data_IF_898061874904
#
_entry.id   IF_898061874904
#
_cell.length_a   1.000
_cell.length_b   1.000
_cell.length_c   1.000
_cell.angle_alpha   90.00
_cell.angle_beta   90.00
_cell.angle_gamma   90.00
#
_symmetry.space_group_name_H-M   'P 1'
#
loop_
_entity.id
_entity.type
_entity.pdbx_description
1 polymer ?
#
# COMPACT_ATOMS: atom_id res chain seq x y z
N UNK A 1 8.69 -6.65 -5.68
CA UNK A 1 7.15 -7.11 -5.58
C UNK A 1 7.01 -8.28 -5.71
N UNK A 2 6.69 -8.96 -5.01
CA UNK A 2 5.95 -10.60 -5.53
C UNK A 2 4.55 -10.65 -5.43
N UNK A 3 4.07 -11.49 -6.19
CA UNK A 3 3.01 -12.04 -6.31
C UNK A 3 2.99 -13.54 -6.55
N UNK A 4 1.96 -14.41 -5.72
CA UNK A 4 1.47 -15.78 -5.35
C UNK A 4 -0.07 -15.63 -5.62
N UNK A 5 0.00 -17.00 -7.06
CA UNK A 5 -0.87 -17.42 -6.93
C UNK A 5 -1.39 -18.52 -6.76
N UNK A 6 -2.40 -19.05 -6.40
CA UNK A 6 -2.91 -20.12 -5.85
C UNK A 6 -4.36 -20.49 -6.54
N UNK A 7 -4.38 -21.87 -7.00
CA UNK A 7 -5.49 -22.66 -7.21
C UNK A 7 -5.97 -23.78 -6.64
N UNK A 8 -7.26 -23.58 -6.11
CA UNK A 8 -7.18 -24.65 -5.16
C UNK A 8 -7.99 -25.86 -5.74
N UNK A 9 -8.15 -26.18 -7.06
CA UNK A 9 -8.81 -27.32 -7.87
C UNK A 9 -7.70 -28.06 -8.14
N UNK A 10 -7.46 -29.14 -7.00
CA UNK A 10 -6.23 -30.36 -7.09
C UNK A 10 -5.88 -31.24 -8.64
N UNK A 11 -6.33 -30.86 -9.40
CA UNK A 11 -6.35 -31.75 -10.59
C UNK A 11 -5.06 -31.22 -11.69
N UNK A 12 -4.60 -30.35 -11.51
CA UNK A 12 -3.59 -29.91 -12.73
C UNK A 12 -2.19 -29.53 -11.75
N UNK A 13 -1.36 -29.68 -11.91
CA UNK A 13 -0.04 -30.02 -11.38
C UNK A 13 0.94 -28.69 -11.35
N UNK A 14 0.23 -27.65 -12.45
CA UNK A 14 0.98 -26.75 -13.03
C UNK A 14 -0.16 -25.23 -12.37
N UNK A 15 0.37 -24.57 -10.85
CA UNK A 15 -0.88 -24.12 -10.07
C UNK A 15 -0.06 -23.31 -9.02
N UNK A 16 1.21 -22.69 -9.12
CA UNK A 16 1.91 -21.89 -8.02
C UNK A 16 2.59 -21.13 -9.20
N UNK A 17 1.67 -20.01 -9.19
CA UNK A 17 2.48 -18.99 -9.63
C UNK A 17 3.89 -17.75 -9.22
N UNK A 18 4.93 -18.02 -8.77
CA UNK A 18 5.74 -17.04 -8.17
C UNK A 18 6.06 -16.46 -9.32
N UNK A 19 5.55 -14.79 -9.24
CA UNK A 19 6.21 -14.28 -10.26
C UNK A 19 6.83 -12.19 -9.41
N UNK A 20 8.17 -12.19 -9.62
CA UNK A 20 8.65 -11.44 -9.00
C UNK A 20 9.54 -10.31 -9.71
N UNK A 21 9.57 -8.92 -9.16
CA UNK A 21 9.55 -7.71 -10.19
C UNK A 21 10.94 -6.81 -9.28
N UNK A 22 11.91 -6.98 -10.13
CA UNK A 22 12.70 -6.03 -9.61
C UNK A 22 13.35 -5.03 -10.40
N UNK A 23 12.95 -3.44 -9.63
CA UNK A 23 13.23 -1.98 -10.22
C UNK A 23 14.45 -1.55 -9.35
N UNK A 24 15.36 -0.82 -10.42
CA UNK A 24 16.14 0.26 -10.30
C UNK A 24 15.44 1.41 -9.65
N UNK A 25 15.78 2.48 -8.47
CA UNK A 25 14.95 3.20 -8.50
C UNK A 25 15.39 4.60 -9.39
N UNK A 26 16.64 4.82 -9.82
CA UNK A 26 17.13 5.19 -10.98
C UNK A 26 16.27 5.36 -11.98
N UNK A 27 16.05 4.00 -12.25
CA UNK A 27 15.18 3.88 -14.12
C UNK A 27 13.60 4.77 -13.35
N UNK A 28 13.11 4.59 -12.47
CA UNK A 28 11.88 4.83 -11.64
C UNK A 28 11.67 6.04 -11.37
N UNK A 29 12.37 7.05 -10.81
CA UNK A 29 12.13 8.69 -9.97
C UNK A 29 12.98 9.23 -11.40
N UNK A 30 12.60 10.41 -11.86
CA UNK A 30 13.10 11.46 -12.61
C UNK A 30 14.03 12.43 -11.43
N UNK A 31 15.25 12.49 -11.58
CA UNK A 31 16.10 13.58 -10.81
C UNK A 31 16.16 14.95 -11.33
N UNK A 32 15.98 15.29 -12.43
CA UNK A 32 15.87 16.01 -12.68
C UNK A 32 14.23 16.78 -12.57
N UNK A 33 13.03 16.24 -12.13
CA UNK A 33 12.15 16.94 -11.72
C UNK A 33 11.61 17.09 -9.89
N UNK A 34 13.22 16.06 -9.26
CA UNK A 34 12.45 16.08 -8.02
C UNK A 34 12.68 17.87 -7.46
N UNK A 35 11.79 18.37 -6.86
CA UNK A 35 11.49 19.51 -5.73
C UNK A 35 12.32 19.87 -4.50
N UNK A 36 13.51 19.01 -4.79
CA UNK A 36 14.42 18.72 -4.10
C UNK A 36 15.76 19.96 -4.09
N UNK A 37 15.86 21.00 -3.35
CA UNK A 37 16.72 21.58 -2.98
C UNK A 37 17.34 20.44 -1.76
N UNK A 38 18.26 19.70 -2.29
CA UNK A 38 18.83 18.69 -1.10
C UNK A 38 19.70 19.85 0.14
N UNK A 39 18.73 19.85 1.06
CA UNK A 39 19.59 20.65 2.50
C UNK A 39 20.61 19.36 2.66
N UNK A 40 21.74 20.15 3.28
CA UNK A 40 23.54 19.71 2.74
C UNK A 40 23.61 18.46 4.27
N UNK A 41 22.25 17.71 4.67
CA UNK A 41 22.13 17.10 5.76
C UNK A 41 22.37 15.93 5.37
N UNK A 42 23.34 14.52 5.70
CA UNK A 42 23.03 13.40 5.18
C UNK A 42 22.50 12.83 5.77
N UNK A 43 21.10 12.97 6.93
CA UNK A 43 20.42 12.16 7.30
C UNK A 43 18.97 12.53 6.93
N UNK A 44 18.89 13.29 5.97
CA UNK A 44 17.56 14.03 5.39
C UNK A 44 17.59 13.10 4.06
N UNK A 45 18.68 12.35 3.69
CA UNK A 45 19.05 11.59 2.66
C UNK A 45 18.52 10.54 2.51
N UNK A 46 19.21 9.92 3.70
CA UNK A 46 18.36 8.12 4.04
C UNK A 46 17.19 8.31 4.32
N UNK A 47 16.27 9.03 4.62
CA UNK A 47 15.27 9.39 5.04
C UNK A 47 14.50 9.95 3.64
N UNK A 48 15.10 10.48 2.63
CA UNK A 48 14.33 10.70 1.19
C UNK A 48 14.73 9.07 0.91
N UNK A 49 15.53 8.65 0.62
CA UNK A 49 15.92 7.66 -0.38
C UNK A 49 14.66 6.14 0.74
N UNK A 50 14.80 6.30 1.63
CA UNK A 50 13.59 5.39 2.19
C UNK A 50 11.95 6.04 1.88
N UNK A 51 11.94 7.22 1.94
CA UNK A 51 10.39 7.59 1.49
C UNK A 51 10.41 6.69 -0.44
N UNK A 52 11.34 7.21 -1.33
CA UNK A 52 11.42 6.58 -2.52
C UNK A 52 11.06 5.36 -2.54
N UNK A 53 11.99 4.54 -1.54
CA UNK A 53 11.38 2.91 -1.38
C UNK A 53 10.08 2.61 -1.79
N UNK A 54 9.50 3.17 -0.50
CA UNK A 54 8.03 3.21 0.11
C UNK A 54 7.29 3.38 -1.22
N UNK A 55 7.20 4.30 -2.00
CA UNK A 55 6.87 5.12 -3.07
C UNK A 55 7.24 3.96 -3.53
N UNK A 56 8.31 3.44 -4.25
CA UNK A 56 8.29 2.40 -5.20
C UNK A 56 7.52 1.22 -4.84
N UNK A 57 7.29 0.39 -4.14
CA UNK A 57 6.93 0.08 -2.84
C UNK A 57 5.46 -0.42 -3.10
N UNK A 58 4.10 0.61 -2.37
CA UNK A 58 3.45 1.08 -2.97
C UNK A 58 2.59 1.23 -4.20
N UNK A 59 3.62 1.79 -5.03
CA UNK A 59 3.53 1.39 -6.47
C UNK A 59 3.19 0.15 -7.31
N UNK A 60 4.76 -0.23 -7.27
CA UNK A 60 4.17 -1.93 -7.61
C UNK A 60 3.60 -2.45 -7.14
N UNK A 61 3.22 -2.43 -5.73
CA UNK A 61 1.82 -3.05 -5.04
C UNK A 61 0.53 -3.20 -6.27
N UNK A 62 0.09 -1.85 -6.58
CA UNK A 62 -0.47 -1.14 -7.20
C UNK A 62 -0.56 -2.34 -8.18
N UNK A 63 0.21 -2.09 -9.42
CA UNK A 63 0.81 -2.03 -10.64
C UNK A 63 0.23 -3.71 -10.96
N UNK A 64 1.05 -4.49 -9.51
CA UNK A 64 0.88 -5.73 -10.20
C UNK A 64 -0.63 -6.19 -10.00
N UNK A 65 -1.28 -5.75 -9.20
CA UNK A 65 -2.93 -5.82 -8.67
C UNK A 65 -3.22 -5.33 -10.32
N UNK A 66 -2.94 -4.31 -10.64
CA UNK A 66 -3.65 -4.28 -12.09
C UNK A 66 -3.21 -5.05 -13.48
N UNK A 67 -2.03 -4.95 -13.54
CA UNK A 67 -1.09 -6.14 -14.28
C UNK A 67 -2.38 -7.58 -14.86
N UNK A 68 -2.94 -7.92 -13.23
CA UNK A 68 -3.65 -9.53 -13.54
C UNK A 68 -4.72 -9.00 -13.71
N UNK A 69 -4.92 -7.92 -13.77
CA UNK A 69 -6.85 -7.33 -14.18
C UNK A 69 -6.76 -6.78 -15.40
N UNK A 70 -6.02 -6.62 -16.14
CA UNK A 70 -5.66 -6.29 -16.94
C UNK A 70 -5.48 -7.87 -18.17
N UNK A 71 -4.56 -8.36 -17.77
CA UNK A 71 -4.72 -10.14 -18.25
C UNK A 71 -5.50 -10.97 -18.35
N UNK A 72 -6.61 -10.51 -17.81
CA UNK A 72 -7.98 -10.85 -17.67
C UNK A 72 -7.92 -12.75 -16.92
N UNK A 73 -6.78 -12.50 -15.84
CA UNK A 73 -6.64 -13.35 -15.09
C UNK A 73 -7.93 -14.02 -14.28
N UNK A 74 -8.22 -14.96 -14.43
CA UNK A 74 -9.32 -15.20 -13.36
C UNK A 74 -9.11 -15.83 -11.75
N UNK A 75 -9.35 -15.16 -11.19
CA UNK A 75 -9.10 -15.24 -9.48
C UNK A 75 -10.29 -14.81 -9.05
N UNK A 76 -10.35 -15.57 -7.81
CA UNK A 76 -12.14 -15.54 -6.86
C UNK A 76 -11.26 -14.25 -5.93
N UNK A 77 -10.46 -13.94 -5.36
CA UNK A 77 -9.67 -13.26 -4.51
C UNK A 77 -8.17 -12.99 -4.83
N UNK A 78 -8.37 -11.21 -4.34
CA UNK A 78 -7.04 -10.73 -4.40
C UNK A 78 -6.45 -10.40 -3.26
N UNK A 79 -5.78 -10.40 -2.29
CA UNK A 79 -4.77 -10.38 -1.35
C UNK A 79 -3.67 -9.69 -1.39
N UNK A 80 -3.99 -8.44 -0.65
CA UNK A 80 -2.50 -7.52 -0.39
C UNK A 80 -1.90 -7.49 0.71
N UNK A 81 -1.05 -7.33 0.70
CA UNK A 81 -0.31 -7.65 2.49
C UNK A 81 0.18 -5.92 2.83
N UNK A 82 -0.66 -5.28 3.58
CA UNK A 82 -1.20 -4.04 3.96
C UNK A 82 -2.17 -3.57 3.37
N UNK A 83 -2.74 -2.00 3.45
CA UNK A 83 -3.74 -1.36 2.78
C UNK A 83 -3.62 -1.54 1.85
N UNK A 84 -5.11 -1.23 1.42
CA UNK A 84 -4.83 -1.42 -0.28
C UNK A 84 -4.63 0.72 -1.01
N UNK A 85 -5.41 1.45 0.23
CA UNK A 85 -4.31 2.88 -0.02
C UNK A 85 -3.14 3.25 0.93
N UNK A 86 -2.05 3.69 0.36
CA UNK A 86 -1.51 4.17 1.30
C UNK A 86 -2.07 5.21 1.65
N UNK A 87 -2.49 5.19 3.10
CA UNK A 87 -2.79 6.62 4.35
C UNK A 87 -1.69 7.35 4.48
N UNK A 88 -0.67 6.62 4.76
CA UNK A 88 0.76 7.36 5.04
C UNK A 88 1.29 7.67 3.98
N UNK A 89 0.81 8.97 3.18
CA UNK A 89 2.37 9.23 1.68
C UNK A 89 3.53 9.49 2.33
N UNK A 90 4.27 8.19 1.99
CA UNK A 90 5.81 8.50 2.19
C UNK A 90 6.67 10.17 1.60
N UNK A 91 6.05 10.80 0.75
CA UNK A 91 5.91 12.18 0.32
C UNK A 91 5.30 12.98 0.59
N UNK A 92 4.75 13.38 1.61
CA UNK A 92 3.67 14.25 2.36
C UNK A 92 4.51 15.78 2.64
N UNK A 93 5.78 15.89 3.03
CA UNK A 93 6.07 16.79 3.20
C UNK A 93 6.94 17.24 2.38
N UNK A 94 8.01 16.53 1.71
CA UNK A 94 9.17 16.93 1.29
C UNK A 94 8.68 16.42 -0.68
N UNK A 95 7.07 16.68 -0.62
CA UNK A 95 6.69 16.60 -2.24
C UNK A 95 6.94 14.99 -2.75
N UNK A 96 6.84 15.09 -4.05
CA UNK A 96 6.32 13.59 -4.71
C UNK A 96 7.53 13.81 -5.72
N UNK A 97 8.09 12.73 -5.86
CA UNK A 97 8.76 12.36 -7.21
C UNK A 97 7.62 12.21 -8.35
N UNK A 98 8.32 12.66 -9.69
CA UNK A 98 8.16 12.41 -11.17
C UNK A 98 8.65 11.04 -11.60
N UNK A 99 7.78 10.26 -11.93
CA UNK A 99 8.66 8.96 -12.95
C UNK A 99 9.21 8.99 -14.07
N UNK A 100 10.06 8.50 -14.36
CA UNK A 100 10.89 8.24 -15.85
C UNK A 100 10.08 8.08 -16.85
N UNK A 101 10.19 8.56 -17.67
CA UNK A 101 9.48 8.65 -19.36
C UNK A 101 9.87 6.70 -19.38
N UNK A 102 10.60 6.29 -18.67
CA UNK A 102 11.04 4.84 -19.50
C UNK A 102 10.36 4.05 -18.35
N UNK A 103 9.64 4.71 -16.89
CA UNK A 103 9.34 3.89 -16.12
C UNK A 103 7.69 3.86 -16.82
N UNK A 104 6.99 5.12 -17.16
CA UNK A 104 5.49 5.04 -17.94
C UNK A 104 5.92 3.58 -19.06
N UNK A 105 6.21 4.19 -19.97
CA UNK A 105 5.97 3.28 -21.11
C UNK A 105 6.42 1.78 -20.92
N UNK A 106 7.15 1.34 -19.98
CA UNK A 106 7.87 -0.22 -19.77
C UNK A 106 7.31 -0.76 -18.15
N UNK A 107 6.79 0.20 -17.52
CA UNK A 107 6.77 -0.44 -16.56
C UNK A 107 5.48 -0.18 -15.53
N UNK A 108 4.35 1.01 -16.18
CA UNK A 108 2.78 1.36 -15.89
C UNK A 108 2.46 1.20 -17.16
N UNK A 109 1.86 -0.68 -16.91
CA UNK A 109 1.18 -0.72 -18.44
C UNK A 109 -0.23 -0.38 -18.64
N UNK A 110 -0.85 0.52 -17.16
CA UNK A 110 -2.26 0.84 -16.65
C UNK A 110 -2.14 2.22 -17.23
N UNK A 111 -0.63 2.78 -17.56
CA UNK A 111 -0.71 4.21 -17.53
C UNK A 111 -0.84 4.87 -19.40
N UNK A 112 -1.59 6.05 -19.61
CA UNK A 112 -1.35 6.35 -21.13
C UNK A 112 -0.18 6.73 -21.20
N UNK A 113 0.68 6.12 -22.32
CA UNK A 113 1.57 6.62 -23.04
C UNK A 113 1.70 7.54 -23.68
N UNK A 114 0.62 8.40 -24.14
CA UNK A 114 0.66 9.44 -24.65
C UNK A 114 0.73 10.98 -23.25
N UNK A 115 0.73 10.65 -21.99
CA UNK A 115 0.68 11.41 -20.96
C UNK A 115 2.18 11.74 -20.80
N UNK A 116 3.00 12.07 -21.44
CA UNK A 116 4.22 12.01 -21.23
C UNK A 116 4.72 13.36 -20.20
N UNK A 117 4.20 14.57 -20.02
CA UNK A 117 4.38 15.71 -19.05
C UNK A 117 4.56 15.64 -18.19
N UNK A 118 5.65 16.36 -17.28
CA UNK A 118 6.10 15.94 -15.79
C UNK A 118 5.31 15.79 -15.02
N UNK A 119 3.84 16.75 -15.26
CA UNK A 119 2.74 16.83 -14.25
C UNK A 119 1.93 15.48 -14.11
N UNK A 120 1.70 14.69 -15.73
CA UNK A 120 1.37 13.89 -15.99
C UNK A 120 2.23 12.69 -14.97
N UNK A 121 3.11 12.49 -15.50
CA UNK A 121 4.18 11.32 -14.58
C UNK A 121 4.40 11.46 -12.95
N UNK A 122 3.94 12.22 -12.37
CA UNK A 122 3.83 12.61 -11.15
C UNK A 122 3.14 11.76 -10.45
N UNK A 123 3.94 10.88 -8.91
CA UNK A 123 3.65 9.76 -8.50
C UNK A 123 1.91 9.85 -7.94
N UNK A 124 1.69 11.09 -7.68
CA UNK A 124 0.45 11.03 -7.30
C UNK A 124 -0.80 10.90 -8.30
N UNK A 125 -0.70 11.37 -9.54
CA UNK A 125 -1.65 11.00 -10.56
C UNK A 125 -1.59 9.52 -10.82
N UNK A 126 -0.14 9.03 -11.45
CA UNK A 126 0.14 7.87 -11.41
C UNK A 126 -0.48 6.65 -10.92
N UNK A 127 -0.77 6.79 -9.16
CA UNK A 127 -1.46 6.17 -7.90
C UNK A 127 -2.65 6.42 -8.38
N UNK A 128 -2.97 7.46 -8.30
CA UNK A 128 -4.91 7.61 -8.25
C UNK A 128 -4.99 7.19 -9.40
N UNK A 129 -4.32 7.05 -10.63
CA UNK A 129 -5.01 6.15 -11.96
C UNK A 129 -5.12 4.64 -11.38
N UNK A 130 -3.65 3.98 -10.87
CA UNK A 130 -3.66 2.56 -10.66
C UNK A 130 -4.68 2.33 -9.67
N UNK A 131 -5.28 3.12 -8.91
CA UNK A 131 -6.22 2.91 -7.83
C UNK A 131 -7.55 2.81 -8.11
N UNK A 132 -7.77 4.05 -9.25
CA UNK A 132 -9.07 4.14 -9.93
C UNK A 132 -9.82 2.82 -11.22
N UNK A 133 -8.11 2.29 -11.61
CA UNK A 133 -8.41 1.15 -12.24
C UNK A 133 -8.45 -0.28 -11.48
N UNK A 134 -8.28 -0.69 -9.90
CA UNK A 134 -8.07 -1.47 -9.20
C UNK A 134 -9.96 -1.18 -8.65
N UNK A 135 -10.44 0.09 -8.63
CA UNK A 135 -12.02 0.19 -8.61
C UNK A 135 -12.87 -0.16 -9.55
N UNK A 136 -12.20 -0.08 -10.96
CA UNK A 136 -13.50 0.12 -11.82
C UNK A 136 -13.51 -1.43 -11.90
N UNK A 137 -12.64 -2.37 -11.66
CA UNK A 137 -12.34 -3.80 -12.12
C UNK A 137 -13.67 -4.96 -11.61
N UNK A 138 -14.38 -4.07 -10.18
CA UNK A 138 -14.79 -5.21 -8.90
C UNK A 138 -14.39 -6.26 -8.45
N UNK A 139 -13.18 -6.00 -8.97
CA UNK A 139 -12.30 -7.79 -8.40
C UNK A 139 -13.02 -7.60 -6.63
N UNK A 140 -12.83 -9.00 -6.28
CA UNK A 140 -12.75 -8.93 -4.68
C UNK A 140 -10.90 -8.72 -4.56
N UNK A 141 -10.88 -7.80 -4.27
CA UNK A 141 -9.57 -7.04 -3.86
C UNK A 141 -9.45 -6.17 -2.45
N UNK A 142 -8.57 -7.37 -1.91
CA UNK A 142 -8.83 -6.48 -0.61
C UNK A 142 -7.54 -6.50 0.28
N UNK A 143 -6.93 -5.35 0.77
CA UNK A 143 -5.83 -5.11 1.61
C UNK A 143 -6.02 -5.44 3.32
N UNK A 144 -5.32 -6.65 3.57
CA UNK A 144 -5.24 -7.33 4.57
C UNK A 144 -3.78 -6.75 5.87
N UNK A 145 -4.52 -5.88 6.60
CA UNK A 145 -3.74 -5.14 7.79
C UNK A 145 -2.88 -5.90 9.05
N UNK A 146 -2.20 -6.43 8.98
CA UNK A 146 -1.83 -7.57 10.17
C UNK A 146 -2.10 -6.30 11.73
N UNK A 147 -1.48 -5.43 11.64
CA UNK A 147 -1.48 -4.71 12.75
C UNK A 147 -1.75 -3.20 12.34
N UNK A 148 -2.61 -2.65 12.84
CA UNK A 148 -3.47 -1.22 12.98
C UNK A 148 -3.12 -0.40 14.15
N UNK A 149 -2.06 0.85 13.40
CA UNK A 149 -1.44 1.74 14.55
C UNK A 149 -1.99 2.98 14.19
N UNK A 150 -3.49 2.68 13.88
CA UNK A 150 -4.64 4.05 14.03
C UNK A 150 -5.91 3.50 14.55
N UNK A 151 -6.59 4.44 13.87
CA UNK A 151 -8.01 4.56 14.85
C UNK A 151 -9.05 4.50 13.89
N UNK A 152 -9.13 4.37 12.27
CA UNK A 152 -10.05 5.09 11.80
C UNK A 152 -11.50 4.35 12.04
N UNK A 153 -11.72 3.49 12.19
CA UNK A 153 -12.72 2.51 12.51
C UNK A 153 -14.08 3.88 13.41
N UNK A 154 -12.86 3.87 14.51
CA UNK A 154 -13.42 4.08 16.26
C UNK A 154 -13.98 5.77 15.98
N UNK A 155 -12.81 6.33 15.40
CA UNK A 155 -13.12 7.44 15.08
C UNK A 155 -14.29 8.19 13.85
N UNK A 156 -14.76 7.69 13.01
CA UNK A 156 -15.95 7.23 12.13
C UNK A 156 -16.93 7.02 13.07
N UNK A 157 -16.82 6.34 13.75
CA UNK A 157 -18.21 5.71 14.82
C UNK A 157 -18.06 6.84 15.56
N UNK A 158 -17.30 7.49 16.35
CA UNK A 158 -18.01 8.68 16.95
C UNK A 158 -18.06 10.11 16.77
N UNK A 159 -17.18 10.34 15.13
CA UNK A 159 -17.95 11.12 14.16
C UNK A 159 -19.65 10.55 13.47
N UNK A 160 -19.95 9.78 13.80
CA UNK A 160 -21.32 9.56 13.53
C UNK A 160 -22.38 9.64 14.52
N UNK A 161 -21.59 9.25 15.57
CA UNK A 161 -22.61 9.70 17.16
C UNK A 161 -22.67 10.97 17.50
N UNK A 162 -21.54 11.84 17.19
CA UNK A 162 -21.28 13.12 17.17
C UNK A 162 -22.76 13.58 16.11
N UNK A 163 -22.62 13.67 15.13
CA UNK A 163 -23.96 13.73 14.27
C UNK A 163 -25.19 13.47 14.33
N UNK A 164 -25.45 12.52 15.14
CA UNK A 164 -26.48 11.99 15.84
C UNK A 164 -26.75 12.65 16.84
N UNK A 165 -26.04 13.44 17.37
CA UNK A 165 -26.00 13.76 19.02
C UNK A 165 -26.40 13.09 20.08
N UNK A 166 -25.81 11.89 19.52
CA UNK A 166 -25.67 11.10 20.97
C UNK A 166 -24.57 10.94 21.92
N UNK A 167 -23.83 12.29 21.12
CA UNK A 167 -22.64 12.49 22.00
C UNK A 167 -22.53 13.51 22.08
N UNK A 168 -22.26 14.84 23.20
CA UNK A 168 -21.92 15.52 23.17
C UNK A 168 -20.27 16.35 22.54
N UNK A 169 -20.42 17.46 22.03
CA UNK A 169 -19.34 17.89 21.60
C UNK A 169 -18.14 18.24 22.14
N UNK A 170 -18.13 18.15 23.45
CA UNK A 170 -17.53 18.22 24.70
C UNK A 170 -16.74 17.04 24.85
N UNK A 171 -17.41 15.75 24.70
CA UNK A 171 -17.32 14.24 25.03
C UNK A 171 -16.41 13.83 23.66
N UNK A 172 -16.91 14.37 22.59
CA UNK A 172 -16.44 13.76 21.41
C UNK A 172 -14.91 13.99 21.23
N UNK A 173 -14.43 15.96 21.98
CA UNK A 173 -13.32 16.29 21.76
C UNK A 173 -12.31 15.49 22.74
N UNK A 174 -13.10 15.30 24.07
CA UNK A 174 -12.27 14.71 24.86
C UNK A 174 -12.10 13.17 24.98
N UNK A 175 -12.48 12.78 24.03
CA UNK A 175 -12.04 10.78 23.63
C UNK A 175 -11.00 11.05 22.50
N UNK A 176 -11.59 11.86 21.51
CA UNK A 176 -10.19 11.98 20.27
C UNK A 176 -9.18 12.28 21.26
N UNK A 177 -8.88 13.19 21.87
CA UNK A 177 -7.69 13.79 22.49
C UNK A 177 -7.10 12.27 23.71
N UNK A 178 -7.91 11.49 24.16
CA UNK A 178 -7.55 10.28 24.88
C UNK A 178 -7.05 9.23 24.06
N UNK A 179 -7.67 9.32 23.03
CA UNK A 179 -7.18 8.05 21.92
C UNK A 179 -5.95 9.01 21.53
N UNK A 180 -5.90 10.19 21.10
CA UNK A 180 -4.45 10.53 20.44
C UNK A 180 -3.50 10.44 21.68
N UNK A 181 -3.70 10.91 22.89
CA UNK A 181 -2.69 10.40 23.99
C UNK A 181 -2.48 9.64 24.30
N UNK A 182 -3.12 8.52 24.51
CA UNK A 182 -3.04 7.23 24.51
C UNK A 182 -2.24 6.28 23.46
N UNK A 183 -2.32 6.70 22.65
CA UNK A 183 -1.96 5.80 20.97
C UNK A 183 -3.04 4.80 20.83
N UNK A 184 -4.61 4.88 21.68
CA UNK A 184 -5.39 4.23 21.31
C UNK A 184 -5.93 3.48 19.03
N UNK A 185 -5.48 2.54 19.21
CA UNK A 185 -5.95 1.75 17.99
C UNK A 185 -7.35 0.91 18.07
N UNK A 186 -7.71 0.39 16.42
CA UNK A 186 -9.03 -0.02 16.43
C UNK A 186 -8.84 -0.96 16.97
N UNK A 187 -7.77 -1.76 16.78
CA UNK A 187 -7.25 -3.41 16.96
C UNK A 187 -6.99 -3.40 18.59
N UNK A 188 -6.45 -2.21 19.25
CA UNK A 188 -6.58 -2.55 21.50
C UNK A 188 -7.74 -2.42 21.41
N UNK A 189 -8.94 -1.94 20.99
CA UNK A 189 -10.35 -2.01 21.38
C UNK A 189 -11.51 -3.06 20.69
N UNK A 190 -10.99 -3.17 19.90
CA UNK A 190 -11.62 -4.72 19.26
C UNK A 190 -11.11 -5.99 19.76
N UNK A 191 -9.68 -5.95 20.41
CA UNK A 191 -9.19 -7.46 20.52
C UNK A 191 -9.99 -7.26 22.01
N UNK A 192 -10.91 -6.03 22.83
CA UNK A 192 -11.31 -6.72 24.15
C UNK A 192 -12.87 -7.27 23.57
N UNK A 193 -13.31 -6.83 22.43
CA UNK A 193 -14.51 -6.82 22.06
C UNK A 193 -15.34 -8.26 21.40
N UNK A 194 -14.35 -8.49 20.54
CA UNK A 194 -14.28 -9.31 19.62
C UNK A 194 -14.10 -10.79 20.01
N UNK A 195 -14.78 -12.13 19.64
CA UNK A 195 -14.18 -13.20 20.24
C UNK A 195 -13.73 -13.65 19.18
N UNK A 196 -12.65 -14.74 18.75
CA UNK A 196 -12.13 -15.46 17.40
C UNK A 196 -13.43 -15.36 16.54
N UNK A 197 -13.45 -15.69 15.37
CA UNK A 197 -14.36 -15.85 14.60
C UNK A 197 -15.69 -14.52 14.38
N UNK A 198 -15.26 -13.54 15.02
CA UNK A 198 -16.19 -12.87 14.64
C UNK A 198 -15.62 -11.94 13.84
N UNK A 199 -16.38 -10.86 13.31
CA UNK A 199 -15.91 -9.84 12.22
C UNK A 199 -16.72 -8.66 12.76
N UNK A 200 -16.59 -7.87 11.98
CA UNK A 200 -16.97 -5.88 12.05
C UNK A 200 -17.20 -5.67 10.60
N UNK A 201 -19.00 -5.54 10.10
CA UNK A 201 -19.07 -5.02 8.68
C UNK A 201 -17.95 -4.03 8.57
N UNK A 202 -17.48 -4.12 7.24
CA UNK A 202 -17.00 -3.29 6.37
C UNK A 202 -18.24 -1.75 6.10
N UNK A 203 -16.96 -0.54 6.62
CA UNK A 203 -17.57 0.75 7.09
C UNK A 203 -16.70 1.72 5.99
N UNK A 204 -17.61 2.69 4.89
CA UNK A 204 -17.04 3.24 4.12
C UNK A 204 -16.18 4.68 5.20
N UNK A 205 -14.91 4.77 5.56
CA UNK A 205 -14.41 5.59 6.55
C UNK A 205 -13.64 7.06 5.23
N UNK A 206 -14.37 8.09 5.49
CA UNK A 206 -13.79 8.75 4.93
C UNK A 206 -12.80 9.82 5.05
N UNK A 207 -11.95 10.32 4.01
CA UNK A 207 -10.70 10.74 4.25
C UNK A 207 -10.19 11.29 5.51
N UNK A 208 -11.15 12.72 5.46
CA UNK A 208 -11.14 13.30 7.14
C UNK A 208 -10.71 12.74 8.57
N UNK A 209 -11.33 11.76 8.20
CA UNK A 209 -10.85 10.56 9.27
C UNK A 209 -9.64 9.99 9.42
N UNK A 210 -9.20 9.29 8.48
CA UNK A 210 -7.89 8.57 7.73
C UNK A 210 -6.76 9.07 8.49
N UNK A 211 -6.95 10.65 8.80
CA UNK A 211 -5.58 11.18 8.91
C UNK A 211 -4.97 11.83 8.41
N UNK A 212 -4.93 11.90 7.40
CA UNK A 212 -4.28 12.78 5.99
C UNK A 212 -4.50 14.57 6.65
N UNK A 213 -2.99 14.44 7.23
CA UNK A 213 -2.45 15.56 7.92
C UNK A 213 -1.99 15.83 6.20
N UNK A 214 -2.50 16.37 5.25
CA UNK A 214 -1.79 16.84 4.24
C UNK A 214 -1.50 19.04 4.60
N UNK A 215 -0.23 18.71 3.90
CA UNK A 215 0.58 19.90 4.46
C UNK A 215 -0.44 21.02 2.58
N UNK A 216 -0.97 22.28 3.50
CA UNK A 216 -1.79 23.14 3.25
C UNK A 216 -0.71 23.65 1.89
N UNK A 217 -1.52 23.39 0.46
CA UNK A 217 -0.97 24.01 -0.95
C UNK A 217 -0.08 22.68 -1.21
N UNK A 218 -0.21 21.79 -1.25
CA UNK A 218 0.49 20.12 -1.77
C UNK A 218 0.01 19.86 -2.50
N UNK A 219 0.23 19.43 -3.91
CA UNK A 219 -0.21 18.54 -4.88
C UNK A 219 -1.35 17.56 -4.66
N UNK A 220 -0.60 16.82 -3.24
CA UNK A 220 -1.81 16.05 -3.00
C UNK A 220 -3.05 16.31 -2.53
N UNK A 221 -3.09 17.82 -1.98
CA UNK A 221 -4.11 18.43 -1.21
C UNK A 221 -5.36 18.65 -2.57
N UNK A 222 -4.89 19.02 -3.78
CA UNK A 222 -6.06 19.27 -4.80
C UNK A 222 -6.15 18.06 -5.62
N UNK A 223 -5.65 17.12 -5.07
CA UNK A 223 -5.59 15.57 -5.64
C UNK A 223 -6.68 14.69 -4.51
N UNK A 224 -6.72 15.40 -3.46
CA UNK A 224 -7.29 14.67 -2.09
C UNK A 224 -8.72 13.91 -2.95
N UNK A 225 -9.81 14.40 -3.24
CA UNK A 225 -10.82 14.25 -2.91
C UNK A 225 -11.12 13.43 -4.71
N UNK A 226 -10.17 13.47 -5.33
CA UNK A 226 -10.49 12.16 -6.22
C UNK A 226 -9.85 11.20 -5.86
N UNK A 227 -9.19 10.26 -4.74
CA UNK A 227 -8.87 9.03 -4.71
C UNK A 227 -10.44 8.55 -3.75
N UNK A 228 -10.32 7.27 -4.18
CA UNK A 228 -11.45 6.53 -4.03
C UNK A 228 -11.75 6.48 -2.56
N UNK A 229 -12.82 6.37 -1.96
CA UNK A 229 -12.91 5.95 -0.10
C UNK A 229 -12.67 4.30 0.15
N UNK A 230 -12.72 4.42 1.46
CA UNK A 230 -12.03 3.35 1.24
C UNK A 230 -13.03 2.44 2.77
N UNK A 231 -13.47 1.23 2.36
CA UNK A 231 -14.24 0.38 3.51
C UNK A 231 -13.23 -0.08 4.12
N UNK A 232 -13.62 -0.02 5.10
CA UNK A 232 -12.52 -0.70 6.44
C UNK A 232 -13.52 -1.35 7.30
N UNK A 233 -12.93 -3.07 7.30
CA UNK A 233 -13.88 -3.83 8.25
C UNK A 233 -12.48 -5.13 9.16
N UNK A 234 -13.16 -5.53 10.10
CA UNK A 234 -12.29 -5.91 11.28
C UNK A 234 -12.64 -7.44 11.05
N UNK A 235 -11.86 -8.72 11.42
CA UNK A 235 -12.02 -10.10 11.82
C UNK A 235 -11.17 -10.52 12.93
N UNK A 236 -11.81 -10.73 14.04
CA UNK A 236 -10.77 -12.05 14.60
C UNK A 236 -11.03 -13.44 14.28
N UNK A 237 -9.47 -13.79 13.80
CA UNK A 237 -9.60 -14.97 12.99
C UNK A 237 -9.08 -16.04 14.28
N UNK A 238 -8.12 -15.60 15.45
CA UNK A 238 -7.91 -16.79 16.44
C UNK A 238 -8.08 -16.44 17.77
N UNK A 239 -8.15 -16.67 19.07
CA UNK A 239 -8.45 -16.18 20.53
C UNK A 239 -6.98 -15.15 20.59
N UNK A 240 -5.92 -15.90 20.66
CA UNK A 240 -4.33 -15.19 20.37
C UNK A 240 -3.86 -14.36 19.62
N UNK A 241 -4.33 -13.85 18.66
CA UNK A 241 -4.28 -12.79 17.77
C UNK A 241 -4.92 -11.59 17.58
N UNK A 242 -4.47 -10.50 17.64
CA UNK A 242 -5.21 -9.40 16.87
C UNK A 242 -5.94 -9.22 16.41
N UNK A 243 -7.09 -8.42 15.81
CA UNK A 243 -8.12 -8.38 15.14
C UNK A 243 -7.37 -8.10 13.92
N UNK A 244 -6.96 -8.42 13.01
CA UNK A 244 -6.94 -8.06 11.66
C UNK A 244 -7.96 -6.90 10.76
N UNK A 245 -7.49 -5.85 10.07
CA UNK A 245 -8.19 -4.77 9.62
C UNK A 245 -8.09 -5.31 7.85
N UNK A 246 -9.12 -5.19 7.08
CA UNK A 246 -9.66 -5.74 6.08
C UNK A 246 -9.99 -4.12 5.34
N UNK A 247 -8.99 -3.92 3.94
CA UNK A 247 -9.81 -2.78 3.43
C UNK A 247 -9.79 -3.06 1.61
N UNK A 248 -10.95 -2.34 1.30
CA UNK A 248 -11.51 -2.42 0.28
C UNK A 248 -11.93 -1.17 -0.52
N UNK A 249 -11.76 -0.89 -1.86
CA UNK A 249 -12.28 0.49 -2.58
C UNK A 249 -13.60 0.12 -3.13
N UNK A 250 -14.17 -0.76 -2.77
CA UNK A 250 -15.49 -0.81 -2.81
C UNK A 250 -16.19 -1.68 -1.39
N UNK A 251 -17.79 -1.51 -1.82
CA UNK A 251 -18.49 -2.35 -0.77
C UNK A 251 -18.71 -3.54 -1.14
N UNK A 252 -18.16 -4.33 0.03
CA UNK A 252 -17.94 -5.78 -0.59
C UNK A 252 -19.81 -6.50 -1.08
N UNK A 253 -19.96 -7.19 -1.66
CA UNK A 253 -21.37 -7.57 -2.07
C UNK A 253 -21.57 -8.76 -1.39
N UNK A 254 -20.65 -9.55 -1.06
CA UNK A 254 -21.26 -10.99 -0.36
C UNK A 254 -19.72 -10.81 1.43
N UNK A 255 -20.31 -9.87 1.85
CA UNK A 255 -19.10 -10.09 2.76
C UNK A 255 -19.08 -11.01 3.67
N UNK A 256 -19.71 -11.71 4.18
CA UNK A 256 -20.00 -13.01 4.93
C UNK A 256 -18.87 -13.95 3.91
N UNK A 257 -19.16 -14.30 2.53
CA UNK A 257 -18.04 -15.32 2.27
C UNK A 257 -17.08 -14.93 1.97
N UNK A 258 -17.01 -13.66 1.79
CA UNK A 258 -15.56 -13.30 1.50
C UNK A 258 -14.84 -13.06 3.00
N UNK A 259 -15.81 -13.21 3.93
CA UNK A 259 -14.54 -12.86 6.25
C UNK A 259 -14.48 -14.51 5.92
N UNK A 260 -15.34 -15.48 5.75
CA UNK A 260 -15.44 -17.00 5.49
C UNK A 260 -14.06 -17.50 5.19
N UNK A 261 -13.75 -16.74 4.07
CA UNK A 261 -12.69 -17.16 3.05
C UNK A 261 -11.34 -16.63 3.62
N UNK A 262 -11.26 -15.12 4.38
CA UNK A 262 -9.83 -14.61 4.86
C UNK A 262 -9.55 -15.62 6.06
N UNK A 263 -11.06 -16.29 6.49
CA UNK A 263 -11.23 -16.84 8.03
C UNK A 263 -10.04 -18.20 7.86
N UNK A 264 -10.86 -18.75 6.98
CA UNK A 264 -10.14 -20.18 6.44
C UNK A 264 -8.73 -20.10 6.05
N UNK A 265 -8.04 -19.25 5.05
CA UNK A 265 -6.85 -18.95 5.05
C UNK A 265 -5.98 -18.84 6.14
N UNK A 266 -6.30 -17.59 7.11
CA UNK A 266 -5.69 -17.61 8.39
C UNK A 266 -5.78 -18.53 9.17
N UNK A 267 -6.38 -19.74 9.49
CA UNK A 267 -6.58 -20.39 10.24
C UNK A 267 -5.90 -21.95 9.67
N UNK A 268 -5.02 -21.64 8.67
CA UNK A 268 -4.25 -23.13 8.20
C UNK A 268 -2.79 -23.23 8.98
N UNK A 269 -2.41 -22.14 9.27
CA UNK A 269 -1.55 -22.76 10.75
C UNK A 269 -2.30 -22.36 12.43
N UNK A 270 -2.19 -23.16 12.79
CA UNK A 270 -2.64 -23.26 14.15
C UNK A 270 -2.29 -21.27 15.00
N UNK A 271 -3.02 -21.22 15.37
CA UNK A 271 -2.89 -20.18 16.23
C UNK A 271 -2.25 -18.88 15.57
N UNK A 272 -1.70 -18.95 14.23
CA UNK A 272 -1.17 -18.18 13.51
C UNK A 272 -1.74 -16.42 13.56
N UNK A 273 -3.18 -16.84 12.78
CA UNK A 273 -4.01 -15.65 12.85
C UNK A 273 -3.65 -14.88 11.73
N UNK A 274 -3.11 -15.04 11.02
CA UNK A 274 -3.04 -14.20 9.42
C UNK A 274 -2.97 -14.90 8.17
N UNK A 275 -3.22 -14.89 7.45
CA UNK A 275 -3.45 -15.51 5.89
C UNK A 275 -2.33 -15.50 5.39
N UNK A 276 -1.80 -17.36 5.29
CA UNK A 276 -0.67 -18.14 5.26
C UNK A 276 0.02 -17.87 4.11
N UNK A 277 -0.62 -17.40 2.86
CA UNK A 277 -0.49 -16.92 1.72
C UNK A 277 0.29 -15.65 1.08
N UNK A 278 -0.28 -14.76 2.34
CA UNK A 278 0.35 -13.69 2.78
C UNK A 278 2.13 -13.68 3.12
N UNK A 279 2.44 -14.25 4.24
CA UNK A 279 3.34 -14.67 4.35
C UNK A 279 4.57 -14.81 3.91
N UNK A 280 4.05 -16.31 3.01
CA UNK A 280 4.12 -16.78 2.01
C UNK A 280 5.29 -15.55 1.19
N UNK A 281 4.43 -14.55 0.47
CA UNK A 281 4.61 -13.56 -0.64
C UNK A 281 5.36 -12.45 0.18
N UNK A 282 5.52 -12.34 1.13
CA UNK A 282 6.57 -11.36 2.31
C UNK A 282 7.49 -12.14 2.39
N UNK A 283 7.89 -13.14 2.56
CA UNK A 283 9.17 -14.12 2.41
C UNK A 283 9.65 -13.70 0.93
N UNK A 284 8.89 -13.79 0.25
CA UNK A 284 9.61 -14.06 -0.83
C UNK A 284 9.72 -12.88 -1.50
N UNK A 285 9.57 -11.55 -1.43
CA UNK A 285 8.98 -10.45 -2.05
C UNK A 285 10.95 -10.06 -1.23
N UNK A 286 11.46 -10.42 0.25
CA UNK A 286 12.52 -10.07 0.65
C UNK A 286 13.45 -10.50 -0.18
N UNK A 287 14.50 -9.19 -0.94
CA UNK A 287 15.59 -9.99 -1.75
C UNK A 287 16.46 -10.42 -0.81
N UNK A 288 16.96 -11.98 -1.27
CA UNK A 288 18.00 -12.17 -0.10
C UNK A 288 19.25 -11.50 0.21
N UNK A 289 20.22 -11.40 1.12
CA UNK A 289 21.65 -10.57 1.55
C UNK A 289 22.66 -10.73 0.85
N UNK A 290 22.28 -12.03 0.11
CA UNK A 290 23.57 -12.61 -0.98
C UNK A 290 23.17 -11.66 -2.27
N UNK A 291 21.84 -11.89 -2.64
CA UNK A 291 21.36 -11.01 -4.08
C UNK A 291 21.59 -9.58 -3.46
N UNK A 292 21.48 -9.46 -2.90
CA UNK A 292 21.53 -7.80 -2.57
C UNK A 292 23.12 -7.50 -2.10
N UNK A 293 23.90 -7.84 -1.94
CA UNK A 293 25.34 -7.67 -2.01
C UNK A 293 26.01 -8.06 -3.27
N UNK A 294 25.72 -8.72 -4.18
CA UNK A 294 25.43 -9.03 -5.57
C UNK A 294 25.37 -7.91 -6.76
N UNK A 295 24.20 -7.60 -6.21
CA UNK A 295 23.56 -6.65 -7.04
C UNK A 295 24.61 -5.17 -6.84
N UNK A 296 24.68 -4.77 -5.36
CA UNK A 296 25.63 -3.36 -5.40
C UNK A 296 27.22 -3.45 -5.57
N UNK A 297 27.69 -4.98 -5.90
CA UNK A 297 29.24 -4.97 -6.19
C UNK A 297 28.68 -4.72 -7.71
N UNK A 298 28.00 -5.25 -8.50
CA UNK A 298 27.44 -5.12 -9.77
C UNK A 298 27.91 -3.42 -10.11
N UNK A 299 26.72 -2.78 -9.82
CA UNK A 299 26.63 -1.72 -9.63
C UNK A 299 27.90 -0.54 -9.23
N UNK A 300 28.52 -0.70 -8.17
CA UNK A 300 29.55 -0.29 -8.01
C UNK A 300 30.52 0.16 -8.99
N UNK A 301 30.90 -1.77 -9.24
CA UNK A 301 31.72 -1.59 -10.49
C UNK A 301 31.18 -1.39 -12.07
N UNK A 302 29.89 -0.70 -12.54
CA UNK A 302 29.51 -0.40 -13.37
C UNK A 302 29.36 0.56 -13.35
N UNK A 303 29.54 1.98 -12.09
CA UNK A 303 29.70 3.22 -11.67
C UNK A 303 30.87 3.42 -11.50
N UNK A 304 32.27 2.70 -11.34
CA UNK A 304 33.48 3.38 -11.63
C UNK A 304 33.93 2.96 -12.93
N UNK A 305 33.59 1.54 -13.99
CA UNK A 305 33.94 1.90 -14.97
C UNK A 305 33.52 3.08 -15.99
N UNK A 306 32.02 3.43 -15.35
CA UNK A 306 31.69 4.95 -16.41
C UNK A 306 32.71 5.61 -15.90
N UNK A 307 32.86 6.92 -14.59
CA UNK A 307 33.55 7.18 -14.45
C UNK A 307 35.25 6.98 -14.73
N UNK A 308 35.58 6.07 -15.02
CA UNK A 308 36.86 5.86 -15.42
C UNK A 308 36.76 6.19 -16.73
N UNK A 309 36.09 5.80 -17.96
CA UNK A 309 35.42 6.21 -19.35
C UNK A 309 35.09 7.07 -19.40
N UNK A 310 34.61 8.26 -18.38
CA UNK A 310 34.46 9.75 -18.71
C UNK A 310 35.17 10.77 -18.07
N UNK A 311 36.34 10.34 -17.52
CA UNK A 311 37.77 10.73 -17.53
C UNK A 311 38.76 11.11 -18.51
N UNK A 312 38.94 9.57 -19.51
CA UNK A 312 39.61 9.58 -20.63
C UNK A 312 38.67 10.74 -22.09
N UNK A 313 37.50 11.10 -21.92
CA UNK A 313 37.19 11.76 -22.80
C UNK A 313 37.44 13.69 -22.35
N UNK A 314 37.86 13.83 -21.28
CA UNK A 314 38.09 15.11 -21.21
C UNK A 314 39.98 14.98 -20.98
N UNK A 315 40.14 14.63 -21.59
CA UNK A 315 42.10 14.09 -21.55
C UNK A 315 42.39 14.58 -22.85
N UNK A 316 41.74 14.86 -24.22
CA UNK A 316 41.98 15.23 -25.48
C UNK A 316 42.07 16.46 -26.11
#
# INVERSE_FOLDING_TARGET
>A
TGSYIVKPDAADKNREFFEESMVFLGDLYDPKNELYDLADDDFEEDQMLNKKKDGARIIFEAVTIVKHILLNRKFDYCFLHGPIEATVMPFTVMGFPTFTKFAVENMLPFYNKNKLNPEARHFVNVYLEALNNIKKSKFPIYGIVETSSSAPYIKNLLYSYKTKGVISEKDFKNTLATIKKYKITDSHLLEIILKSGQALKPIEIKKQIKGFSVTSGSAWEDKMDSFPDVHIGYIKTTDHSSPIRIESLFSPKNIKKDYEYILATARLLPNYGFPVGLNVVDKFAKIPNWMSKASRRYYATHLLKQAIRGKDQNTI
#
